data_IF_120834930745
#
_entry.id   IF_120834930745
#
_cell.length_a   1.000
_cell.length_b   1.000
_cell.length_c   1.000
_cell.angle_alpha   90.00
_cell.angle_beta   90.00
_cell.angle_gamma   90.00
#
_symmetry.space_group_name_H-M   'P 1'
#
loop_
_entity.id
_entity.type
_entity.pdbx_description
1 polymer ?
#
# COMPACT_ATOMS: atom_id res chain seq x y z
N UNK A 1 36.80 14.29 -11.53
CA UNK A 1 35.94 14.79 -10.24
C UNK A 1 34.57 14.11 -10.51
N UNK A 2 34.69 13.51 -9.49
CA UNK A 2 33.39 12.71 -8.93
C UNK A 2 31.85 13.47 -8.97
N UNK A 3 31.06 13.20 -10.06
CA UNK A 3 29.65 13.33 -9.18
C UNK A 3 28.53 12.53 -9.16
N UNK A 4 28.71 11.60 -8.27
CA UNK A 4 27.61 10.36 -7.55
C UNK A 4 27.52 10.98 -5.94
N UNK A 5 26.94 11.78 -6.20
CA UNK A 5 26.39 10.96 -4.27
C UNK A 5 24.83 12.70 -3.90
N UNK A 6 24.40 12.57 -4.47
CA UNK A 6 23.73 13.83 -4.16
C UNK A 6 21.88 13.19 -3.47
N UNK A 7 21.78 11.42 -4.74
CA UNK A 7 20.10 11.01 -4.27
C UNK A 7 20.53 10.06 -2.95
N UNK A 8 21.65 9.71 -3.07
CA UNK A 8 21.48 8.82 -1.83
C UNK A 8 21.95 9.52 -0.16
N UNK A 9 22.69 10.54 -0.14
CA UNK A 9 22.34 11.09 0.60
C UNK A 9 21.09 11.79 1.32
N UNK A 10 20.68 12.25 0.31
CA UNK A 10 19.07 12.83 0.92
C UNK A 10 18.61 11.77 0.92
N UNK A 11 18.10 10.36 0.94
CA UNK A 11 17.76 9.47 1.56
C UNK A 11 18.25 8.64 2.28
N UNK A 12 19.43 9.07 2.90
CA UNK A 12 19.78 8.41 4.14
C UNK A 12 19.65 9.83 5.53
N UNK A 13 19.54 10.99 4.93
CA UNK A 13 18.94 12.19 6.11
C UNK A 13 17.56 12.10 6.09
N UNK A 14 16.91 11.82 5.05
CA UNK A 14 15.36 11.07 5.32
C UNK A 14 15.25 9.76 6.16
N UNK A 15 15.94 9.39 6.30
CA UNK A 15 15.91 7.97 7.14
C UNK A 15 16.51 8.34 8.85
N UNK A 16 17.42 9.18 8.30
CA UNK A 16 17.72 9.04 10.10
C UNK A 16 16.88 10.30 10.62
N UNK A 17 16.30 11.72 10.02
CA UNK A 17 14.97 11.90 10.74
C UNK A 17 14.24 11.32 10.86
N UNK A 18 13.38 10.55 9.92
CA UNK A 18 12.27 9.62 11.02
C UNK A 18 12.56 8.78 11.80
N UNK A 19 13.79 8.19 12.20
CA UNK A 19 14.03 7.82 12.79
C UNK A 19 14.48 8.38 14.21
N UNK A 20 15.05 10.00 14.02
CA UNK A 20 15.48 10.58 15.27
C UNK A 20 13.42 10.51 16.04
N UNK A 21 12.80 11.03 15.40
CA UNK A 21 11.05 11.38 15.13
C UNK A 21 10.65 9.98 16.36
N UNK A 22 10.45 9.05 15.58
CA UNK A 22 10.46 7.94 16.22
C UNK A 22 11.07 7.50 17.74
N UNK A 23 12.82 8.01 17.65
CA UNK A 23 12.99 7.34 19.27
C UNK A 23 12.28 9.08 20.35
N UNK A 24 11.98 10.07 19.44
CA UNK A 24 11.82 11.16 20.39
C UNK A 24 10.45 10.59 20.61
N UNK A 25 9.39 10.06 19.59
CA UNK A 25 7.79 9.95 20.20
C UNK A 25 8.00 8.69 21.11
N UNK A 26 9.28 7.76 20.51
CA UNK A 26 9.24 6.75 21.94
C UNK A 26 9.08 6.99 23.50
N UNK A 27 9.59 8.12 23.26
CA UNK A 27 9.96 8.87 24.93
C UNK A 27 9.09 9.60 25.23
N UNK A 28 8.26 10.13 24.62
CA UNK A 28 7.26 11.53 24.76
C UNK A 28 6.20 11.18 23.67
N UNK A 29 4.89 10.73 23.74
CA UNK A 29 4.00 10.00 22.42
C UNK A 29 3.34 11.67 22.52
N UNK A 30 3.77 12.69 22.39
CA UNK A 30 3.28 14.05 22.49
C UNK A 30 4.11 14.31 20.94
N UNK A 31 5.27 13.82 21.08
CA UNK A 31 6.05 14.25 19.40
C UNK A 31 5.50 13.33 18.52
N UNK A 32 4.64 12.19 18.62
CA UNK A 32 4.02 11.59 17.58
C UNK A 32 2.79 12.38 17.01
N UNK A 33 3.20 13.08 16.83
CA UNK A 33 2.27 14.50 15.68
C UNK A 33 3.52 14.30 14.54
N UNK A 34 4.70 14.73 14.50
CA UNK A 34 5.11 14.56 13.28
C UNK A 34 5.50 13.47 12.26
N UNK A 35 4.85 12.28 12.88
CA UNK A 35 4.92 10.80 11.98
C UNK A 35 3.30 10.88 11.42
N UNK A 36 2.28 11.66 12.94
CA UNK A 36 0.87 11.06 12.17
C UNK A 36 0.52 12.00 11.08
N UNK A 37 1.11 13.83 10.83
CA UNK A 37 1.03 14.63 9.52
C UNK A 37 1.91 13.75 8.66
N UNK A 38 2.69 12.87 8.50
CA UNK A 38 3.62 12.32 7.61
C UNK A 38 2.70 11.32 6.56
N UNK A 39 1.62 10.93 7.88
CA UNK A 39 1.51 9.10 6.91
C UNK A 39 0.03 8.84 7.52
N UNK A 40 -0.74 10.30 7.93
CA UNK A 40 -2.13 10.19 7.74
C UNK A 40 -2.67 9.93 6.61
N UNK A 41 -2.55 10.81 5.63
CA UNK A 41 -3.58 11.02 4.12
C UNK A 41 -2.72 9.41 3.35
N UNK A 42 -1.96 9.24 3.56
CA UNK A 42 -1.29 8.17 3.19
C UNK A 42 -1.76 6.44 3.80
N UNK A 43 -2.00 6.81 5.11
CA UNK A 43 -3.24 5.39 5.74
C UNK A 43 -4.34 5.37 5.15
N UNK A 44 -4.65 6.74 5.28
CA UNK A 44 -5.95 7.41 5.36
C UNK A 44 -7.01 6.58 3.75
N UNK A 45 -5.96 7.00 2.86
CA UNK A 45 -5.97 6.50 1.38
C UNK A 45 -5.98 5.07 1.18
N UNK A 46 -5.20 4.61 1.92
CA UNK A 46 -5.01 2.87 1.30
C UNK A 46 -6.04 2.49 2.04
N UNK A 47 -6.64 2.93 3.41
CA UNK A 47 -8.09 2.36 4.37
C UNK A 47 -9.33 2.30 3.21
N UNK A 48 -9.33 3.76 3.14
CA UNK A 48 -10.69 4.06 1.89
C UNK A 48 -10.41 3.24 0.68
N UNK A 49 -9.90 3.05 -0.13
CA UNK A 49 -9.55 2.31 -1.09
C UNK A 49 -9.90 0.64 -1.20
N UNK A 50 -10.13 0.59 0.54
CA UNK A 50 -10.26 -1.33 0.82
C UNK A 50 -11.84 -1.31 1.57
N UNK A 51 -12.19 0.27 2.04
CA UNK A 51 -13.79 -0.31 2.99
C UNK A 51 -14.57 0.89 1.87
N UNK A 52 -16.16 0.33 2.23
CA UNK A 52 -16.86 0.85 1.84
C UNK A 52 -17.39 2.13 2.20
N UNK A 53 -17.42 2.94 2.97
CA UNK A 53 -17.46 4.26 3.16
C UNK A 53 -16.25 4.75 4.00
N UNK A 54 -16.49 6.63 3.92
CA UNK A 54 -15.23 6.92 4.67
C UNK A 54 -15.75 7.22 5.82
N UNK A 55 -17.04 7.03 6.73
CA UNK A 55 -16.89 6.77 7.90
C UNK A 55 -16.09 5.58 8.52
N UNK A 56 -16.32 4.14 7.74
CA UNK A 56 -16.02 3.58 8.15
C UNK A 56 -14.08 3.65 7.79
N UNK A 57 -13.65 4.40 7.15
CA UNK A 57 -12.07 3.93 6.68
C UNK A 57 -11.62 5.24 7.75
N UNK A 58 -12.36 6.69 8.11
CA UNK A 58 -11.83 7.18 9.64
C UNK A 58 -12.24 6.36 10.74
N UNK A 59 -13.00 5.90 11.14
CA UNK A 59 -12.76 4.99 12.29
C UNK A 59 -11.66 4.12 12.40
N UNK A 60 -11.32 3.13 11.07
CA UNK A 60 -9.99 2.49 10.90
C UNK A 60 -8.89 2.96 11.48
N UNK A 61 -8.81 4.58 10.61
CA UNK A 61 -7.76 5.24 10.37
C UNK A 61 -7.22 5.71 11.80
N UNK A 62 -8.53 5.87 13.09
CA UNK A 62 -8.20 6.12 14.20
C UNK A 62 -7.97 5.04 14.91
N UNK A 63 -8.28 4.04 14.58
CA UNK A 63 -8.07 2.58 15.18
C UNK A 63 -6.28 2.39 14.85
N UNK A 64 -6.07 2.40 13.80
CA UNK A 64 -4.48 2.57 13.16
C UNK A 64 -3.51 2.78 13.88
N UNK A 65 -3.68 4.30 13.99
CA UNK A 65 -3.12 5.27 14.73
C UNK A 65 -2.86 5.12 16.33
N UNK A 66 -4.13 4.74 16.95
CA UNK A 66 -4.07 4.50 18.40
C UNK A 66 -3.19 3.31 18.82
N UNK A 67 -3.22 2.22 17.95
CA UNK A 67 -2.51 0.70 17.98
C UNK A 67 -0.82 1.60 17.87
N UNK A 68 -1.10 1.96 16.79
CA UNK A 68 0.81 2.32 16.38
C UNK A 68 1.48 3.22 17.51
N UNK A 69 0.56 3.74 18.45
CA UNK A 69 1.53 4.60 19.68
C UNK A 69 1.62 3.74 20.55
N UNK A 70 0.05 2.77 20.83
CA UNK A 70 0.10 1.80 21.69
C UNK A 70 1.79 0.67 21.93
N UNK A 71 2.31 0.43 20.39
CA UNK A 71 2.92 -0.43 19.84
C UNK A 71 4.47 -0.01 19.91
N UNK A 72 4.22 1.37 19.63
CA UNK A 72 5.65 2.42 19.02
C UNK A 72 6.55 1.64 19.58
N UNK A 73 6.70 1.39 20.78
CA UNK A 73 7.96 1.31 21.86
C UNK A 73 8.04 -0.65 21.33
N UNK A 74 7.62 -1.10 20.59
CA UNK A 74 8.12 -2.35 19.87
C UNK A 74 8.44 -2.54 19.06
N UNK A 75 8.53 -1.28 18.16
CA UNK A 75 9.24 -1.05 16.62
C UNK A 75 10.17 -0.86 16.62
N UNK A 76 10.89 -2.14 15.92
CA UNK A 76 12.32 -2.12 15.63
C UNK A 76 13.06 -1.33 14.23
N UNK A 77 13.47 -0.04 14.11
CA UNK A 77 14.16 0.31 12.63
C UNK A 77 14.85 -0.58 11.96
N UNK A 78 16.15 -1.53 12.54
CA UNK A 78 16.72 -2.69 11.92
C UNK A 78 16.26 -3.69 11.22
N UNK A 79 14.63 -3.58 11.30
CA UNK A 79 13.61 -5.24 11.08
C UNK A 79 13.30 -4.57 9.78
N UNK A 80 12.12 -3.42 9.89
CA UNK A 80 11.14 -3.36 9.06
C UNK A 80 11.26 -1.50 9.00
N UNK A 81 11.11 -0.92 7.51
CA UNK A 81 10.83 0.32 7.64
C UNK A 81 9.40 0.69 8.18
N UNK A 82 9.56 1.66 8.58
CA UNK A 82 8.22 2.77 9.60
C UNK A 82 6.72 2.38 8.84
N UNK A 83 7.08 2.37 7.38
CA UNK A 83 5.61 2.92 6.65
C UNK A 83 6.07 1.34 6.53
N UNK A 84 6.09 0.21 6.00
CA UNK A 84 5.96 -1.06 6.21
C UNK A 84 5.06 -1.43 7.65
N UNK A 85 6.20 -1.31 8.44
CA UNK A 85 5.44 -1.60 10.12
C UNK A 85 3.69 -0.69 9.99
N UNK A 86 3.97 0.36 9.74
CA UNK A 86 2.53 0.89 9.77
C UNK A 86 1.41 0.56 9.25
N UNK A 87 1.73 0.37 7.66
CA UNK A 87 0.81 -0.76 6.88
C UNK A 87 0.72 -1.88 6.74
N UNK A 88 1.51 -2.46 7.86
CA UNK A 88 1.29 -4.10 7.88
C UNK A 88 -0.12 -3.67 9.21
N UNK A 89 0.30 -2.51 10.17
CA UNK A 89 -0.91 -2.46 11.70
C UNK A 89 -2.34 -2.07 10.84
N UNK A 90 -2.03 -1.34 9.59
CA UNK A 90 -3.15 -0.92 9.26
C UNK A 90 -4.14 -2.28 8.63
N UNK A 91 -3.32 -3.10 7.63
CA UNK A 91 -3.51 -3.79 6.83
C UNK A 91 -4.79 -4.63 8.13
N UNK A 92 -4.07 -5.43 8.93
CA UNK A 92 -4.29 -6.03 10.12
C UNK A 92 -5.46 -5.26 10.59
N UNK A 93 -5.48 -4.44 11.29
CA UNK A 93 -6.93 -3.26 11.56
C UNK A 93 -7.92 -3.69 10.80
N UNK A 94 -7.92 -3.44 9.27
CA UNK A 94 -9.04 -4.14 8.25
C UNK A 94 -9.68 -5.18 8.17
N UNK A 95 -8.33 -6.00 8.24
CA UNK A 95 -8.58 -7.42 8.60
C UNK A 95 -9.78 -7.74 9.74
N UNK A 96 -9.29 -7.40 10.51
CA UNK A 96 -10.17 -7.40 11.60
C UNK A 96 -11.52 -6.96 11.90
N UNK A 97 -11.59 -5.89 11.56
CA UNK A 97 -13.07 -5.51 11.74
C UNK A 97 -14.35 -6.06 10.46
N UNK A 98 -13.73 -6.63 9.47
CA UNK A 98 -13.90 -7.26 8.44
C UNK A 98 -14.48 -8.70 9.10
N UNK A 99 -13.82 -9.77 10.24
CA UNK A 99 -14.05 -10.14 10.86
C UNK A 99 -15.20 -10.26 11.72
N UNK A 100 -15.57 -9.08 12.24
CA UNK A 100 -16.75 -8.32 12.94
C UNK A 100 -17.99 -8.11 12.11
N UNK A 101 -18.04 -8.77 11.12
CA UNK A 101 -19.32 -8.54 9.99
C UNK A 101 -19.65 -7.66 8.78
N UNK A 102 -19.07 -6.51 8.76
CA UNK A 102 -18.41 -5.78 7.44
C UNK A 102 -17.68 -6.14 6.24
N UNK A 103 -18.17 -5.81 5.10
CA UNK A 103 -17.76 -6.27 3.69
C UNK A 103 -17.00 -5.20 2.97
N UNK A 104 -15.99 -5.91 2.47
CA UNK A 104 -15.11 -5.47 1.88
C UNK A 104 -15.70 -4.34 0.19
N UNK A 105 -14.67 -3.53 0.40
CA UNK A 105 -15.36 -2.51 -0.95
C UNK A 105 -14.67 -3.71 -2.24
N UNK A 106 -15.84 -3.75 -3.01
CA UNK A 106 -16.06 -4.21 -4.14
C UNK A 106 -14.87 -3.49 -5.21
N UNK A 107 -13.84 -3.73 -5.31
CA UNK A 107 -12.59 -3.21 -6.45
C UNK A 107 -13.26 -2.27 -7.68
N UNK A 108 -14.39 -1.49 -7.49
CA UNK A 108 -14.44 -0.35 -8.88
C UNK A 108 -13.07 -0.02 -9.53
N UNK A 109 -12.02 -0.55 -10.13
CA UNK A 109 -11.13 0.23 -11.43
C UNK A 109 -12.20 0.70 -12.03
N UNK A 110 -11.87 2.47 -11.94
CA UNK A 110 -12.45 3.19 -12.54
C UNK A 110 -11.45 3.51 -13.65
N UNK A 111 -12.09 3.28 -14.87
CA UNK A 111 -11.05 3.51 -16.08
C UNK A 111 -10.28 4.81 -16.43
N UNK A 112 -10.37 6.03 -15.12
CA UNK A 112 -9.42 7.13 -14.91
C UNK A 112 -8.50 6.52 -13.87
N UNK A 113 -8.14 5.46 -13.47
CA UNK A 113 -7.01 4.92 -12.73
C UNK A 113 -6.16 4.53 -13.14
N UNK A 114 -6.49 3.52 -14.76
CA UNK A 114 -6.03 3.26 -16.00
C UNK A 114 -4.94 4.20 -16.58
N UNK A 115 -5.85 5.33 -17.16
CA UNK A 115 -5.02 5.96 -18.39
C UNK A 115 -3.91 6.70 -18.53
N UNK A 116 -3.02 6.25 -17.43
CA UNK A 116 -1.77 7.09 -17.45
C UNK A 116 -0.66 6.16 -17.64
N UNK A 117 -0.61 5.06 -19.07
CA UNK A 117 0.69 4.19 -19.20
C UNK A 117 0.80 4.16 -20.80
N UNK A 118 0.19 4.44 -21.53
CA UNK A 118 0.74 4.44 -23.09
C UNK A 118 -0.17 5.79 -24.76
N UNK A 119 0.68 5.62 -25.31
CA UNK A 119 0.24 6.70 -26.35
C UNK A 119 0.08 5.78 -27.90
N UNK A 120 -1.39 5.40 -27.43
CA UNK A 120 -2.65 4.94 -28.45
C UNK A 120 -3.83 5.85 -28.90
N UNK A 121 -4.34 5.33 -29.80
CA UNK A 121 -5.94 5.93 -30.40
C UNK A 121 -6.57 5.73 -29.47
N UNK A 122 -7.55 6.68 -28.68
CA UNK A 122 -8.75 6.64 -28.03
C UNK A 122 -9.67 5.68 -27.98
N UNK A 123 -9.87 5.22 -29.13
CA UNK A 123 -10.86 4.09 -29.24
C UNK A 123 -10.91 2.93 -28.93
N UNK A 124 -8.97 2.52 -29.22
CA UNK A 124 -8.38 1.34 -29.16
C UNK A 124 -8.06 1.06 -27.67
N UNK A 125 -7.78 2.05 -26.78
CA UNK A 125 -7.18 2.52 -25.89
C UNK A 125 -8.58 1.98 -24.52
N UNK A 126 -10.10 2.41 -24.98
CA UNK A 126 -10.96 2.11 -24.28
C UNK A 126 -11.38 0.96 -24.18
N UNK A 127 -11.66 -0.02 -25.23
CA UNK A 127 -11.48 -1.29 -25.50
C UNK A 127 -10.45 -2.18 -24.31
N UNK A 128 -9.49 -1.60 -24.65
CA UNK A 128 -8.31 -2.55 -23.82
C UNK A 128 -8.25 -2.49 -22.94
N UNK A 129 -8.97 -1.09 -21.96
CA UNK A 129 -9.00 -0.81 -20.69
C UNK A 129 -10.39 -1.49 -19.85
N UNK A 130 -11.08 -1.69 -20.40
CA UNK A 130 -12.58 -2.28 -20.66
C UNK A 130 -12.37 -3.48 -20.26
N UNK A 131 -11.11 -3.87 -20.82
CA UNK A 131 -10.55 -5.79 -20.96
C UNK A 131 -10.16 -5.60 -19.57
N UNK A 132 -9.14 -4.65 -19.04
CA UNK A 132 -7.96 -5.26 -17.96
C UNK A 132 -9.14 -4.56 -16.73
N UNK A 133 -10.02 -3.55 -16.75
CA UNK A 133 -10.86 -3.62 -15.96
C UNK A 133 -12.10 -4.72 -15.28
N UNK A 134 -12.25 -5.56 -16.40
CA UNK A 134 -13.06 -7.17 -16.15
C UNK A 134 -11.94 -7.89 -15.62
N UNK A 135 -10.75 -8.08 -16.41
CA UNK A 135 -9.49 -9.19 -15.73
C UNK A 135 -9.04 -8.94 -13.92
N UNK A 136 -9.05 -7.22 -13.75
CA UNK A 136 -9.48 -6.97 -12.47
C UNK A 136 -10.22 -7.23 -11.26
N UNK A 137 -11.12 -7.48 -12.20
CA UNK A 137 -12.42 -7.84 -11.44
C UNK A 137 -11.98 -9.50 -10.93
N UNK A 138 -11.45 -9.78 -11.72
CA UNK A 138 -12.05 -11.10 -11.27
C UNK A 138 -10.29 -11.63 -9.91
N UNK A 139 -9.69 -10.94 -9.79
CA UNK A 139 -8.39 -10.78 -8.67
C UNK A 139 -9.42 -10.87 -7.35
N UNK A 140 -8.56 -11.60 -6.50
CA UNK A 140 -9.20 -12.01 -5.18
C UNK A 140 -8.54 -10.75 -4.69
N UNK A 141 -8.96 -10.50 -3.64
CA UNK A 141 -8.77 -9.33 -2.92
C UNK A 141 -7.52 -9.32 -2.46
N UNK A 142 -6.85 -10.80 -1.63
CA UNK A 142 -5.39 -10.52 -1.56
C UNK A 142 -4.32 -10.18 -3.30
N UNK A 143 -5.07 -10.58 -4.04
CA UNK A 143 -4.26 -10.50 -5.84
C UNK A 143 -4.14 -8.73 -5.72
N UNK A 144 -5.59 -8.41 -6.03
CA UNK A 144 -5.48 -7.17 -5.68
C UNK A 144 -4.62 -6.03 -5.07
N UNK A 145 -4.89 -6.45 -3.77
CA UNK A 145 -4.36 -5.79 -2.85
C UNK A 145 -2.54 -5.48 -3.45
N UNK A 146 -1.87 -6.67 -3.88
CA UNK A 146 -0.81 -6.66 -4.39
C UNK A 146 -0.27 -5.90 -5.28
N UNK A 147 -1.01 -6.40 -6.19
CA UNK A 147 -1.32 -5.41 -7.35
C UNK A 147 -1.13 -3.72 -7.20
N UNK A 148 -2.44 -3.36 -6.37
CA UNK A 148 -2.13 -2.01 -6.03
C UNK A 148 -0.72 -1.46 -5.62
N UNK A 149 -0.31 -2.16 -4.33
CA UNK A 149 0.59 -1.97 -3.29
C UNK A 149 2.00 -1.88 -4.73
N UNK A 150 1.87 -2.74 -5.61
CA UNK A 150 3.10 -3.05 -6.68
C UNK A 150 3.15 -1.72 -7.59
N UNK A 151 2.48 -1.74 -8.53
CA UNK A 151 2.01 -0.86 -9.27
C UNK A 151 1.59 0.68 -9.14
N UNK A 152 0.92 0.87 -8.38
CA UNK A 152 0.23 1.82 -8.06
C UNK A 152 0.78 2.47 -6.98
N UNK A 153 1.09 2.13 -5.64
CA UNK A 153 1.58 2.59 -4.83
C UNK A 153 3.17 2.20 -4.97
N UNK A 154 3.64 1.62 -6.03
CA UNK A 154 5.01 1.82 -6.10
C UNK A 154 6.36 1.06 -5.23
N UNK A 155 5.40 0.08 -4.39
CA UNK A 155 6.39 -0.53 -3.43
C UNK A 155 7.05 -1.41 -3.96
N UNK A 156 7.96 -1.57 -3.24
CA UNK A 156 9.13 -3.13 -3.71
C UNK A 156 8.74 -4.00 -2.56
N UNK A 157 9.19 -5.08 -3.31
CA UNK A 157 9.09 -6.28 -3.13
C UNK A 157 9.43 -6.83 -0.98
N UNK A 158 9.98 -6.32 -1.14
CA UNK A 158 10.46 -6.07 0.18
C UNK A 158 9.60 -5.45 1.55
N UNK A 159 9.44 -4.10 1.24
CA UNK A 159 7.60 -3.46 1.80
C UNK A 159 6.85 -3.93 1.71
N UNK A 160 6.00 -5.12 0.41
CA UNK A 160 5.23 -5.78 0.25
C UNK A 160 5.41 -7.51 0.90
N UNK A 161 6.21 -7.57 1.74
CA UNK A 161 6.97 -8.92 2.14
C UNK A 161 6.36 -8.58 3.52
N UNK A 162 6.89 -7.26 3.67
CA UNK A 162 7.06 -6.66 5.24
C UNK A 162 5.46 -6.39 5.77
N UNK A 163 4.57 -5.55 4.70
CA UNK A 163 3.05 -5.68 4.78
C UNK A 163 2.28 -6.56 4.76
N UNK A 164 2.21 -7.67 4.42
CA UNK A 164 1.61 -9.22 4.07
C UNK A 164 1.85 -9.68 5.00
N UNK A 165 2.96 -10.03 5.76
CA UNK A 165 3.51 -11.00 6.59
C UNK A 165 3.87 -12.53 6.18
N UNK A 166 4.10 -12.16 4.48
CA UNK A 166 5.09 -13.27 3.73
C UNK A 166 6.56 -13.03 3.39
N UNK A 167 7.06 -13.97 2.74
CA UNK A 167 8.82 -13.98 2.63
C UNK A 167 8.92 -12.68 1.19
N UNK A 168 9.85 -11.91 0.84
CA UNK A 168 10.05 -11.45 -0.33
C UNK A 168 10.28 -12.16 -1.58
N UNK A 169 10.62 -13.82 -1.37
CA UNK A 169 10.17 -14.66 -2.87
C UNK A 169 9.26 -14.87 -2.92
N UNK A 170 8.04 -14.93 -2.04
CA UNK A 170 6.49 -14.83 -1.99
C UNK A 170 5.97 -14.07 -2.36
N UNK A 171 6.39 -12.49 -2.24
CA UNK A 171 5.53 -11.21 -2.86
C UNK A 171 6.28 -11.85 -3.94
N UNK A 172 7.03 -11.67 -4.41
CA UNK A 172 7.71 -11.95 -5.97
C UNK A 172 7.44 -12.90 -6.45
N UNK A 173 6.96 -14.29 -6.28
CA UNK A 173 5.96 -15.27 -6.65
C UNK A 173 4.93 -15.12 -7.06
N UNK A 174 3.89 -14.57 -6.03
CA UNK A 174 2.86 -14.22 -6.04
C UNK A 174 2.38 -13.58 -6.99
N UNK A 175 3.42 -12.22 -7.06
CA UNK A 175 3.29 -10.97 -7.95
C UNK A 175 3.25 -11.21 -9.29
N UNK A 176 4.14 -12.23 -9.87
CA UNK A 176 4.48 -13.05 -11.20
C UNK A 176 3.24 -13.71 -11.25
N UNK A 177 2.18 -14.48 -10.42
CA UNK A 177 1.72 -15.60 -11.22
C UNK A 177 0.13 -14.54 -10.90
N UNK A 178 0.11 -13.45 -10.34
CA UNK A 178 -0.97 -12.78 -10.52
C UNK A 178 -1.44 -11.79 -11.70
N UNK A 179 0.21 -11.30 -12.14
CA UNK A 179 0.22 -10.94 -13.74
C UNK A 179 0.13 -11.71 -14.68
N UNK A 180 0.53 -13.13 -15.03
CA UNK A 180 0.36 -14.31 -15.73
C UNK A 180 -1.07 -14.60 -16.10
N UNK A 181 -1.94 -14.60 -14.72
CA UNK A 181 -3.63 -14.32 -14.57
C UNK A 181 -3.97 -13.75 -15.22
N UNK A 182 -3.62 -12.48 -14.78
CA UNK A 182 -3.83 -10.87 -16.13
C UNK A 182 -4.02 -11.21 -17.10
N UNK A 183 -2.75 -11.97 -17.27
CA UNK A 183 -2.59 -11.54 -18.88
C UNK A 183 -3.43 -12.55 -19.75
N UNK A 184 -3.70 -13.76 -19.36
CA UNK A 184 -4.50 -15.31 -19.65
C UNK A 184 -5.76 -14.41 -19.60
N UNK A 185 -6.51 -13.64 -18.96
CA UNK A 185 -7.76 -13.04 -18.92
C UNK A 185 -7.71 -12.03 -20.19
N UNK A 186 -6.93 -11.50 -19.75
CA UNK A 186 -7.25 -10.00 -21.33
C UNK A 186 -6.74 -10.91 -22.50
N UNK A 187 -5.92 -11.67 -22.97
CA UNK A 187 -6.06 -12.68 -24.14
C UNK A 187 -7.07 -13.23 -24.26
N UNK A 188 -7.94 -13.56 -23.37
CA UNK A 188 -9.05 -14.58 -23.72
C UNK A 188 -10.10 -13.37 -23.79
N UNK A 189 -10.14 -12.33 -23.79
CA UNK A 189 -11.30 -11.38 -23.96
C UNK A 189 -10.32 -9.89 -25.70
N UNK A 190 -9.53 -10.59 -26.12
CA UNK A 190 -9.29 -10.13 -27.13
C UNK A 190 -9.20 -10.93 -28.51
#
# INVERSE_FOLDING_TARGET
>A
MKTQNSTYHIKTDMILAEQIEIDLAKKDLSKFSVLYERYYLQIFKFIYQRVETELQAAEICSDVFIKVMENLKTYKTSEIPFASWLYRIARNTIYTNYKQGKKFRQVNFSSNDLINLTEETYEEQLDKLGIVVEALKKLSHEETELIEMKYFEKRTYFEISNIMGITENNAKIKTFRVIQKLKQLTKLAL
#
